data_IF_403849161738
#
_entry.id   IF_403849161738
#
_cell.length_a   1.000
_cell.length_b   1.000
_cell.length_c   1.000
_cell.angle_alpha   90.00
_cell.angle_beta   90.00
_cell.angle_gamma   90.00
#
_symmetry.space_group_name_H-M   'P 1'
#
loop_
_entity.id
_entity.type
_entity.pdbx_description
1 polymer ?
#
# COMPACT_ATOMS: atom_id res chain seq x y z
N UNK A 1 -15.88 -4.28 -3.92
CA UNK A 1 -14.98 -3.63 -3.56
C UNK A 1 -15.57 -2.16 -3.55
N UNK A 2 -15.84 -1.74 -2.51
CA UNK A 2 -15.72 0.00 -2.71
C UNK A 2 -14.82 0.83 -1.81
N UNK A 3 -14.33 1.73 -2.14
CA UNK A 3 -13.55 2.83 -1.77
C UNK A 3 -13.90 4.25 -2.32
N UNK A 4 -13.93 5.11 -1.07
CA UNK A 4 -14.26 6.30 -1.29
C UNK A 4 -12.87 7.40 -1.51
N UNK A 5 -12.47 8.39 -2.23
CA UNK A 5 -11.72 9.23 -2.17
C UNK A 5 -12.44 10.71 -2.29
N UNK A 6 -12.15 11.62 -1.81
CA UNK A 6 -12.24 12.63 -0.84
C UNK A 6 -11.20 13.62 -0.73
N UNK A 7 -11.50 14.94 -1.40
CA UNK A 7 -10.50 15.51 -1.48
C UNK A 7 -10.34 16.23 0.15
N UNK A 8 -9.55 16.82 -0.06
CA UNK A 8 -8.96 17.61 1.61
C UNK A 8 -8.57 19.12 1.53
N UNK A 9 -7.19 19.34 0.77
CA UNK A 9 -6.93 20.21 0.50
C UNK A 9 -5.73 20.21 -0.71
N UNK A 10 -5.53 21.20 -1.20
CA UNK A 10 -4.30 21.38 -2.61
C UNK A 10 -4.12 20.15 -3.48
N UNK A 11 -3.16 19.42 -3.18
CA UNK A 11 -3.04 17.52 -3.89
C UNK A 11 -3.29 16.73 -2.83
N UNK A 12 -4.18 16.92 -1.64
CA UNK A 12 -3.91 16.01 -0.69
C UNK A 12 -5.41 15.36 -0.74
N UNK A 13 -5.52 13.95 -0.44
CA UNK A 13 -6.22 13.38 -0.72
C UNK A 13 -6.79 11.64 0.60
N UNK A 14 -8.02 12.15 1.36
CA UNK A 14 -8.57 11.09 2.06
C UNK A 14 -8.99 10.03 1.27
N UNK A 15 -8.62 8.57 1.48
CA UNK A 15 -9.22 7.46 1.14
C UNK A 15 -9.51 6.81 2.04
N UNK A 16 -11.13 6.45 1.61
CA UNK A 16 -11.64 5.50 2.94
C UNK A 16 -11.89 4.02 2.07
N UNK A 17 -11.67 3.48 2.78
CA UNK A 17 -11.66 1.62 2.52
C UNK A 17 -12.69 1.15 3.29
N UNK A 18 -13.84 -0.02 2.47
CA UNK A 18 -14.56 -0.90 2.55
C UNK A 18 -14.78 -1.39 3.88
N UNK A 19 -14.07 -1.17 4.60
CA UNK A 19 -13.55 -1.95 6.06
C UNK A 19 -13.37 -0.67 6.99
N UNK A 20 -14.13 0.53 6.52
CA UNK A 20 -13.58 1.85 7.75
C UNK A 20 -12.07 2.44 7.98
N UNK A 21 -11.15 1.91 7.32
CA UNK A 21 -9.97 2.55 7.30
C UNK A 21 -9.56 3.72 6.10
N UNK A 22 -9.28 4.76 6.82
CA UNK A 22 -8.89 5.85 6.23
C UNK A 22 -7.31 6.12 5.87
N UNK A 23 -6.58 6.48 4.79
CA UNK A 23 -5.54 7.18 4.32
C UNK A 23 -4.83 8.29 3.70
N UNK A 24 -4.29 8.98 4.08
CA UNK A 24 -4.04 10.04 3.31
C UNK A 24 -2.57 9.75 1.99
N UNK A 25 -3.22 10.68 1.17
CA UNK A 25 -2.31 10.59 0.01
C UNK A 25 -2.29 11.94 -0.51
N UNK A 26 -0.92 12.41 -1.09
CA UNK A 26 -0.63 13.48 -1.57
C UNK A 26 0.18 13.40 -3.07
N UNK A 27 -0.64 13.98 -3.35
CA UNK A 27 0.44 14.60 -5.05
C UNK A 27 1.14 15.21 -5.57
N UNK A 28 1.49 15.56 -4.58
CA UNK A 28 2.91 16.79 -4.34
C UNK A 28 4.19 16.20 -3.56
N UNK A 29 4.36 15.27 -4.71
CA UNK A 29 5.91 14.21 -4.64
C UNK A 29 5.96 13.48 -3.12
N UNK A 30 4.40 13.71 -2.54
CA UNK A 30 4.36 12.50 -0.79
C UNK A 30 5.08 13.30 -0.29
N UNK A 31 4.75 14.63 0.06
CA UNK A 31 5.71 15.86 1.24
C UNK A 31 5.23 15.50 2.53
N UNK A 32 3.74 15.56 2.52
CA UNK A 32 2.94 15.06 3.92
C UNK A 32 2.29 13.54 4.05
N UNK A 33 2.41 12.62 3.06
CA UNK A 33 1.97 11.51 2.86
C UNK A 33 2.15 10.56 1.58
N UNK A 34 2.18 9.76 1.41
CA UNK A 34 2.57 9.21 0.26
C UNK A 34 1.73 8.92 -0.59
N UNK A 35 2.46 9.16 -1.86
CA UNK A 35 2.39 9.73 -3.38
C UNK A 35 0.98 8.55 -3.34
N UNK A 36 -0.01 8.81 -4.75
CA UNK A 36 -0.82 7.75 -4.78
C UNK A 36 -0.20 6.44 -5.55
N UNK A 37 1.32 7.19 -6.49
CA UNK A 37 1.66 5.89 -6.83
C UNK A 37 2.92 5.18 -5.89
N UNK A 38 3.41 5.50 -4.51
CA UNK A 38 3.61 4.84 -3.72
C UNK A 38 2.85 3.90 -2.97
N UNK A 39 1.65 4.41 -2.60
CA UNK A 39 0.68 3.27 -2.04
C UNK A 39 0.67 2.47 -2.72
N UNK A 40 0.44 2.49 -4.48
CA UNK A 40 0.22 1.62 -5.24
C UNK A 40 1.26 0.72 -5.48
N UNK A 41 2.67 0.91 -5.20
CA UNK A 41 3.71 0.09 -5.16
C UNK A 41 3.80 -0.96 -4.01
N UNK A 42 3.58 -0.08 -2.59
CA UNK A 42 3.85 -0.93 -1.26
C UNK A 42 2.54 -1.82 -1.70
N UNK A 43 1.26 -1.37 -2.11
CA UNK A 43 0.06 -2.29 -2.14
C UNK A 43 0.33 -3.19 -2.66
N UNK A 44 0.86 -3.56 -4.12
CA UNK A 44 1.51 -4.37 -5.25
C UNK A 44 2.66 -5.00 -4.18
N UNK A 45 3.52 -4.90 -3.01
CA UNK A 45 4.47 -5.47 -2.55
C UNK A 45 3.82 -6.39 -1.51
N UNK A 46 2.82 -5.67 -0.74
CA UNK A 46 2.01 -6.41 0.25
C UNK A 46 0.94 -7.58 -0.54
N UNK A 47 -0.18 -7.54 -1.14
CA UNK A 47 -0.06 -8.59 -1.88
C UNK A 47 0.46 -9.97 -1.96
N UNK A 48 1.57 -9.65 -3.04
CA UNK A 48 2.58 -10.65 -3.14
C UNK A 48 3.21 -11.15 -1.83
N UNK A 49 3.35 -10.44 -1.19
CA UNK A 49 4.27 -10.63 0.14
C UNK A 49 2.90 -11.77 1.50
N UNK A 50 2.46 -11.27 1.46
CA UNK A 50 0.98 -11.88 2.19
C UNK A 50 0.38 -13.97 1.50
N UNK A 51 1.38 -13.62 0.05
CA UNK A 51 0.84 -14.81 -0.43
C UNK A 51 2.56 -15.90 0.20
N UNK A 52 2.83 -15.17 -0.06
CA UNK A 52 4.30 -16.24 0.58
C UNK A 52 4.72 -16.64 1.91
N UNK A 53 3.97 -15.47 3.24
CA UNK A 53 3.52 -15.84 4.03
C UNK A 53 2.65 -16.61 4.55
N UNK A 54 1.60 -16.89 4.12
CA UNK A 54 0.82 -17.61 3.89
C UNK A 54 0.99 -19.20 3.69
N UNK A 55 2.00 -19.12 2.55
CA UNK A 55 2.86 -20.71 2.18
C UNK A 55 3.23 -21.07 3.12
N UNK A 56 4.04 -20.29 3.55
CA UNK A 56 5.13 -20.64 4.92
C UNK A 56 4.80 -21.06 6.54
N UNK A 57 4.02 -19.89 6.78
CA UNK A 57 2.67 -20.55 7.44
C UNK A 57 1.88 -22.09 7.68
N UNK A 58 1.16 -22.47 6.22
CA UNK A 58 0.61 -23.49 6.05
C UNK A 58 1.92 -25.20 6.23
N UNK A 59 3.06 -24.47 5.72
CA UNK A 59 4.23 -25.57 5.92
C UNK A 59 5.24 -25.97 7.18
N UNK A 60 4.46 -24.86 8.16
CA UNK A 60 4.97 -24.82 9.66
C UNK A 60 6.52 -24.50 9.47
N UNK A 61 6.86 -23.92 8.40
CA UNK A 61 8.38 -22.95 8.22
C UNK A 61 9.00 -21.98 8.61
N UNK A 62 9.04 -21.82 9.97
CA UNK A 62 9.66 -20.47 10.69
C UNK A 62 9.90 -19.63 9.40
N UNK A 63 9.22 -18.70 9.98
CA UNK A 63 9.79 -17.07 9.02
C UNK A 63 9.34 -16.28 10.01
N UNK A 64 11.12 -15.78 10.21
CA UNK A 64 11.42 -14.40 11.40
C UNK A 64 11.32 -13.16 10.55
N UNK A 65 11.63 -13.16 9.32
CA UNK A 65 11.92 -11.56 9.06
C UNK A 65 11.24 -12.12 7.21
N UNK A 66 10.57 -11.00 6.80
CA UNK A 66 10.09 -10.94 5.47
C UNK A 66 10.29 -9.22 4.44
N UNK A 67 11.01 -9.31 3.10
CA UNK A 67 11.34 -7.75 2.96
C UNK A 67 11.36 -7.84 1.30
N UNK A 68 9.93 -7.56 1.38
CA UNK A 68 9.74 -7.12 -0.55
C UNK A 68 10.18 -6.07 -0.39
N UNK A 69 11.02 -5.37 -2.08
CA UNK A 69 11.79 -4.86 -2.53
C UNK A 69 10.97 -4.52 -3.95
N UNK A 70 10.19 -3.26 -4.29
CA UNK A 70 9.43 -3.09 -4.98
C UNK A 70 9.66 -1.60 -5.53
N UNK A 71 10.30 -1.77 -7.31
CA UNK A 71 11.12 -0.66 -7.80
C UNK A 71 10.06 -0.69 -9.31
N UNK A 72 9.83 1.13 -9.51
CA UNK A 72 9.10 1.61 -10.57
C UNK A 72 10.11 2.32 -11.72
N UNK A 73 10.62 1.79 -12.32
CA UNK A 73 11.17 2.99 -13.43
C UNK A 73 10.61 3.50 -14.33
N UNK A 74 10.46 4.82 -14.18
CA UNK A 74 9.91 5.62 -15.16
C UNK A 74 11.29 5.84 -16.14
N UNK A 75 11.01 5.76 -17.53
CA UNK A 75 11.72 5.53 -18.58
C UNK A 75 12.26 7.59 -18.87
#
# INVERSE_FOLDING_TARGET
>A
MQARVKWVEGLTFLGESASGHQVLMDGNSGDKAPSPMEMVLMAAGGCSAIDVVSILQKRASGCDELRSEADVRTS
#
